data_IF_979879544526
#
_entry.id   IF_979879544526
#
_cell.length_a   1.000
_cell.length_b   1.000
_cell.length_c   1.000
_cell.angle_alpha   90.00
_cell.angle_beta   90.00
_cell.angle_gamma   90.00
#
_symmetry.space_group_name_H-M   'P 1'
#
loop_
_entity.id
_entity.type
_entity.pdbx_description
1 polymer ?
#
# COMPACT_ATOMS: atom_id res chain seq x y z
N UNK A 1 -48.02 36.07 40.48
CA UNK A 1 -47.94 35.78 38.99
C UNK A 1 -48.04 36.58 38.41
N UNK A 2 -46.63 37.02 37.15
CA UNK A 2 -45.62 35.94 36.60
C UNK A 2 -44.60 36.41 36.30
N UNK A 3 -43.99 35.66 36.28
CA UNK A 3 -42.63 35.30 35.14
C UNK A 3 -41.23 36.03 35.00
N UNK A 4 -40.03 35.97 35.50
CA UNK A 4 -38.53 36.16 35.08
C UNK A 4 -38.52 35.71 33.78
N UNK A 5 -37.76 36.46 32.88
CA UNK A 5 -37.15 35.97 31.52
C UNK A 5 -35.32 36.45 31.83
N UNK A 6 -35.01 35.45 32.52
CA UNK A 6 -33.54 35.63 32.57
C UNK A 6 -32.90 34.60 30.95
N UNK A 7 -32.81 35.62 29.98
CA UNK A 7 -31.76 34.51 28.86
C UNK A 7 -30.39 34.31 29.22
N UNK A 8 -30.36 32.87 29.51
CA UNK A 8 -28.56 32.10 29.59
C UNK A 8 -28.51 32.70 27.71
N UNK A 9 -27.43 32.87 27.39
CA UNK A 9 -27.08 32.45 26.47
C UNK A 9 -25.87 31.42 26.45
N UNK A 10 -27.12 29.88 25.76
CA UNK A 10 -26.15 28.70 26.50
C UNK A 10 -24.55 28.64 25.07
N UNK A 11 -23.62 28.81 25.46
CA UNK A 11 -22.29 28.38 25.05
C UNK A 11 -22.15 26.87 25.56
N UNK A 12 -22.47 26.60 24.35
CA UNK A 12 -22.10 25.05 24.22
C UNK A 12 -20.57 25.29 23.92
N UNK A 13 -19.65 24.89 24.74
CA UNK A 13 -18.76 24.77 24.24
C UNK A 13 -18.23 23.13 23.94
N UNK A 14 -18.16 23.05 22.76
CA UNK A 14 -18.21 21.69 22.06
C UNK A 14 -16.71 20.97 23.37
N UNK A 15 -16.72 20.21 24.41
CA UNK A 15 -15.72 19.83 24.76
C UNK A 15 -15.27 18.56 23.57
N UNK A 16 -13.82 19.21 23.29
CA UNK A 16 -12.84 18.38 22.86
C UNK A 16 -12.40 17.39 23.07
N UNK A 17 -12.80 16.39 22.52
CA UNK A 17 -12.21 15.31 22.96
C UNK A 17 -10.78 14.96 23.78
N UNK A 18 -10.05 14.46 24.34
CA UNK A 18 -8.49 14.77 24.93
C UNK A 18 -7.74 14.29 23.61
N UNK A 19 -8.46 13.06 22.73
CA UNK A 19 -7.98 12.46 22.05
C UNK A 19 -7.69 13.37 20.43
N UNK A 20 -8.96 14.19 20.55
CA UNK A 20 -9.23 15.46 19.59
C UNK A 20 -7.94 16.47 19.56
N UNK A 21 -7.50 16.73 21.08
CA UNK A 21 -6.38 17.49 21.12
C UNK A 21 -5.16 17.20 20.80
N UNK A 22 -4.70 15.72 21.27
CA UNK A 22 -3.51 15.63 20.53
C UNK A 22 -3.46 15.18 19.25
N UNK A 23 -4.24 14.72 18.50
CA UNK A 23 -4.52 14.94 17.45
C UNK A 23 -4.25 16.21 16.42
N UNK A 24 -4.85 17.06 17.35
CA UNK A 24 -4.75 18.80 16.31
C UNK A 24 -3.16 19.29 16.85
N UNK A 25 -2.80 18.51 17.70
CA UNK A 25 -1.05 19.52 18.38
C UNK A 25 -0.14 18.00 17.52
N UNK A 26 -1.06 17.32 17.34
CA UNK A 26 0.24 16.19 15.91
C UNK A 26 -0.05 16.54 14.41
N UNK A 27 -0.79 17.20 14.47
CA UNK A 27 -1.16 17.56 13.06
C UNK A 27 -0.72 18.95 12.71
N UNK A 28 -0.37 20.22 13.92
CA UNK A 28 0.00 21.11 13.89
C UNK A 28 1.55 21.27 14.03
N UNK A 29 2.37 19.87 14.81
CA UNK A 29 3.34 19.55 14.58
C UNK A 29 4.08 19.34 13.00
N UNK A 30 2.91 18.33 12.61
CA UNK A 30 3.37 18.17 10.78
C UNK A 30 3.16 19.18 9.71
N UNK A 31 2.70 20.40 9.83
CA UNK A 31 2.23 21.38 9.21
C UNK A 31 3.38 22.17 9.62
N UNK A 32 3.64 22.25 10.84
CA UNK A 32 5.05 23.11 11.29
C UNK A 32 6.63 22.53 11.02
N UNK A 33 6.78 21.29 10.88
CA UNK A 33 7.48 20.84 10.15
C UNK A 33 7.64 20.65 8.81
N UNK A 34 6.34 20.90 8.12
CA UNK A 34 6.27 20.96 6.28
C UNK A 34 6.96 22.30 6.42
N UNK A 35 7.06 23.39 7.01
CA UNK A 35 7.57 24.80 6.70
C UNK A 35 8.73 24.96 7.15
N UNK A 36 9.30 24.29 7.12
CA UNK A 36 10.69 24.28 7.60
C UNK A 36 11.97 23.77 8.76
N UNK A 37 11.35 21.97 9.37
CA UNK A 37 11.98 21.27 9.79
C UNK A 37 12.59 20.33 9.50
N UNK A 38 13.84 20.10 9.64
CA UNK A 38 14.50 18.55 9.73
C UNK A 38 13.43 17.45 9.77
N UNK A 39 13.49 16.15 9.22
CA UNK A 39 12.42 14.93 9.64
C UNK A 39 13.03 14.84 11.58
N UNK A 40 12.36 14.88 12.07
CA UNK A 40 12.67 14.85 14.11
C UNK A 40 11.96 14.17 14.01
N UNK A 41 12.76 12.71 14.83
CA UNK A 41 12.29 11.26 15.41
C UNK A 41 11.25 11.63 15.94
N UNK A 42 10.92 13.14 17.14
CA UNK A 42 9.35 12.94 17.28
C UNK A 42 8.32 13.00 16.08
N UNK A 43 8.34 13.58 15.27
CA UNK A 43 7.29 13.22 14.18
C UNK A 43 7.14 11.88 13.80
N UNK A 44 8.07 11.31 13.84
CA UNK A 44 8.02 9.68 13.55
C UNK A 44 7.22 8.99 14.50
N UNK A 45 7.14 8.98 15.47
CA UNK A 45 6.48 9.18 16.88
C UNK A 45 5.59 9.17 17.32
N UNK A 46 4.84 10.21 16.77
CA UNK A 46 3.85 10.75 16.71
C UNK A 46 2.88 10.07 15.69
N UNK A 47 3.47 9.66 14.30
CA UNK A 47 2.80 9.10 13.22
C UNK A 47 2.94 7.87 13.88
N UNK A 48 3.66 7.01 14.43
CA UNK A 48 3.60 5.79 14.67
C UNK A 48 2.55 5.46 15.78
N UNK A 49 2.58 6.45 16.97
CA UNK A 49 1.34 6.46 18.03
C UNK A 49 0.11 6.87 17.31
N UNK A 50 -0.05 7.72 15.88
CA UNK A 50 -1.33 7.64 15.88
C UNK A 50 -1.80 6.79 14.67
N UNK A 51 -0.97 5.68 14.10
CA UNK A 51 -1.55 4.80 13.48
C UNK A 51 -1.43 3.42 13.84
N UNK A 52 -0.81 2.80 15.24
CA UNK A 52 -1.18 2.54 16.57
C UNK A 52 -2.29 2.47 17.14
N UNK A 53 -2.69 3.70 17.74
CA UNK A 53 -4.17 4.46 17.63
C UNK A 53 -5.40 3.71 16.96
N UNK A 54 -5.23 3.95 15.53
CA UNK A 54 -6.14 4.12 14.46
C UNK A 54 -6.36 2.61 14.46
N UNK A 55 -5.49 1.38 14.12
CA UNK A 55 -5.23 0.29 14.25
C UNK A 55 -6.32 -0.54 15.53
N UNK A 56 -5.69 0.11 17.06
CA UNK A 56 -6.36 0.04 17.80
C UNK A 56 -8.33 0.03 18.10
N UNK A 57 -8.52 1.71 17.66
CA UNK A 57 -9.83 1.51 17.23
C UNK A 57 -10.71 0.79 16.04
N UNK A 58 -9.77 0.08 14.78
CA UNK A 58 -10.57 -0.62 14.17
C UNK A 58 -11.16 -2.31 14.80
N UNK A 59 -10.25 -2.58 16.00
CA UNK A 59 -10.58 -3.81 16.93
C UNK A 59 -11.83 -3.80 17.68
N UNK A 60 -11.93 -2.17 17.64
CA UNK A 60 -13.67 -2.26 18.79
C UNK A 60 -14.37 -2.07 17.67
N UNK A 61 -15.07 -3.12 18.10
CA UNK A 61 -16.26 -3.39 16.79
C UNK A 61 -17.75 -2.33 16.94
N UNK A 62 -17.36 -1.08 17.32
CA UNK A 62 -18.58 0.08 17.38
C UNK A 62 -18.30 0.51 15.55
N UNK A 63 -18.92 1.16 14.88
CA UNK A 63 -19.17 1.96 13.72
C UNK A 63 -18.73 3.39 14.28
N UNK A 64 -19.15 4.08 15.31
CA UNK A 64 -18.01 4.92 16.02
C UNK A 64 -16.83 4.99 16.16
N UNK A 65 -16.36 3.84 16.17
CA UNK A 65 -14.41 3.42 16.17
C UNK A 65 -14.14 3.72 14.47
N UNK A 66 -14.85 3.34 13.78
CA UNK A 66 -14.61 3.20 11.96
C UNK A 66 -14.88 4.84 11.63
N UNK A 67 -15.67 5.40 12.32
CA UNK A 67 -15.48 6.94 11.99
C UNK A 67 -14.88 7.66 12.52
N UNK A 68 -13.90 7.66 14.06
CA UNK A 68 -13.11 8.04 14.51
C UNK A 68 -11.82 7.95 13.83
N UNK A 69 -11.25 6.84 13.39
CA UNK A 69 -9.92 6.16 12.95
C UNK A 69 -9.60 6.79 11.58
N UNK A 70 -11.05 6.79 10.80
CA UNK A 70 -10.84 7.70 9.77
C UNK A 70 -10.70 8.90 9.29
N UNK A 71 -11.28 9.89 10.50
CA UNK A 71 -10.96 11.11 10.97
C UNK A 71 -9.50 11.26 11.32
N UNK A 72 -8.80 10.56 12.51
CA UNK A 72 -7.68 10.50 12.85
C UNK A 72 -6.36 10.63 11.32
N UNK A 73 -6.97 9.48 10.43
CA UNK A 73 -6.21 9.27 9.73
C UNK A 73 -6.11 10.45 8.58
N UNK A 74 -7.18 10.77 8.12
CA UNK A 74 -7.35 12.07 7.07
C UNK A 74 -6.28 13.26 7.56
N UNK A 75 -6.60 13.60 9.06
CA UNK A 75 -5.80 14.53 9.68
C UNK A 75 -4.37 14.51 9.94
N UNK A 76 -4.00 13.19 9.51
CA UNK A 76 -2.53 12.71 9.43
C UNK A 76 -2.25 12.84 8.32
N UNK A 77 -2.99 12.41 7.54
CA UNK A 77 -2.56 12.92 5.65
C UNK A 77 -2.80 14.39 5.35
N UNK A 78 -3.99 14.91 5.62
CA UNK A 78 -3.50 16.37 5.48
C UNK A 78 -2.86 17.35 6.10
N UNK A 79 -1.93 16.57 7.12
CA UNK A 79 -1.02 17.24 7.60
C UNK A 79 0.00 17.11 7.32
N UNK A 80 0.39 16.14 6.16
CA UNK A 80 1.42 15.70 5.17
C UNK A 80 2.43 14.90 5.83
N UNK A 81 1.59 13.94 7.05
CA UNK A 81 2.03 12.48 7.05
C UNK A 81 2.71 11.44 6.33
N UNK A 82 2.32 11.64 4.80
CA UNK A 82 2.49 10.41 3.58
C UNK A 82 4.03 11.06 3.07
N UNK A 83 3.84 12.32 2.59
CA UNK A 83 5.33 12.38 2.20
C UNK A 83 6.25 12.67 3.15
N UNK A 84 6.20 12.65 3.78
CA UNK A 84 7.43 12.24 4.93
C UNK A 84 7.94 11.26 5.59
N UNK A 85 6.80 9.83 5.24
CA UNK A 85 7.04 8.60 5.79
C UNK A 85 7.93 8.29 4.73
N UNK A 86 7.78 8.37 3.24
CA UNK A 86 7.87 8.30 2.11
C UNK A 86 9.18 8.13 2.24
N UNK A 87 9.45 9.69 2.34
CA UNK A 87 11.09 10.53 2.24
C UNK A 87 12.02 9.69 3.49
N UNK A 88 11.39 9.23 4.52
CA UNK A 88 11.97 8.78 5.82
C UNK A 88 12.36 7.13 5.36
N UNK A 89 11.38 6.54 4.87
CA UNK A 89 11.67 5.42 4.40
C UNK A 89 12.47 4.72 2.94
N UNK A 90 12.60 6.12 2.31
CA UNK A 90 13.55 6.17 1.28
C UNK A 90 14.48 6.37 2.09
N UNK A 91 15.21 7.29 2.89
CA UNK A 91 16.56 7.33 3.52
C UNK A 91 16.57 5.92 4.06
N UNK A 92 16.12 5.68 4.93
CA UNK A 92 16.23 4.06 5.43
C UNK A 92 17.14 3.27 4.82
N UNK A 93 16.32 3.35 3.61
CA UNK A 93 16.36 2.07 2.50
C UNK A 93 17.75 1.94 2.10
N UNK A 94 18.14 3.53 1.78
CA UNK A 94 19.32 3.56 0.94
C UNK A 94 20.75 3.65 1.98
N UNK A 95 20.63 4.38 3.37
CA UNK A 95 21.28 3.86 4.47
C UNK A 95 21.96 2.61 5.01
N UNK A 96 20.60 1.31 4.47
CA UNK A 96 20.81 0.42 4.85
C UNK A 96 21.08 -0.65 3.59
N UNK A 97 21.08 -0.58 2.23
CA UNK A 97 21.73 -1.08 1.37
C UNK A 97 23.11 -0.69 1.17
N UNK A 98 23.87 0.88 1.86
CA UNK A 98 25.09 0.91 2.54
C UNK A 98 26.16 0.32 3.48
N UNK A 99 25.33 -0.06 4.41
CA UNK A 99 26.09 -0.42 5.96
C UNK A 99 25.41 -1.55 6.54
N UNK A 100 24.18 -2.29 6.19
CA UNK A 100 23.86 -3.57 6.31
C UNK A 100 23.96 -3.58 8.11
N UNK A 101 22.93 -2.97 8.81
CA UNK A 101 23.01 -2.92 10.03
C UNK A 101 21.17 -3.48 10.66
N UNK A 102 21.17 -4.59 11.55
CA UNK A 102 20.02 -4.95 11.66
C UNK A 102 19.22 -3.61 12.30
N UNK A 103 19.60 -2.25 12.85
CA UNK A 103 18.82 -1.35 13.71
C UNK A 103 18.09 -0.29 12.73
N UNK A 104 18.82 -1.08 11.54
CA UNK A 104 18.30 0.06 10.42
C UNK A 104 17.05 -0.85 9.68
N UNK A 105 17.31 -1.79 9.96
CA UNK A 105 15.97 -2.96 9.20
C UNK A 105 15.04 -2.66 10.06
N UNK A 106 14.77 -2.52 11.51
CA UNK A 106 14.10 -2.16 12.57
C UNK A 106 13.26 -0.78 12.19
N UNK A 107 13.67 -0.16 11.54
CA UNK A 107 13.35 1.52 11.29
C UNK A 107 13.12 1.03 10.40
N UNK A 108 13.73 1.03 9.04
CA UNK A 108 12.61 0.61 7.58
C UNK A 108 11.30 -0.17 8.04
N UNK A 109 11.28 -1.53 8.75
CA UNK A 109 9.86 -2.12 8.99
C UNK A 109 9.15 -1.70 10.12
N UNK A 110 9.21 -0.34 11.08
CA UNK A 110 8.42 0.31 11.53
C UNK A 110 7.92 1.54 10.62
N UNK A 111 8.37 2.27 9.87
CA UNK A 111 8.11 3.09 8.68
C UNK A 111 7.17 2.61 7.96
N UNK A 112 7.29 1.28 7.41
CA UNK A 112 6.73 0.09 6.08
C UNK A 112 5.29 -0.05 6.72
N UNK A 113 5.11 -0.53 7.94
CA UNK A 113 3.69 -0.78 8.85
C UNK A 113 3.11 0.39 9.11
N UNK A 114 3.75 1.27 9.40
CA UNK A 114 3.07 3.06 9.41
C UNK A 114 2.52 3.35 8.27
N UNK A 115 3.36 3.36 6.88
CA UNK A 115 2.74 3.83 5.32
C UNK A 115 1.90 2.64 5.44
N UNK A 116 1.63 0.98 5.75
CA UNK A 116 0.50 0.15 5.83
C UNK A 116 -0.63 0.44 5.78
N UNK A 117 -0.59 1.58 7.22
CA UNK A 117 -2.10 1.82 7.93
C UNK A 117 -2.54 2.83 6.82
N UNK A 118 -1.67 3.84 6.56
CA UNK A 118 -2.03 4.83 5.64
C UNK A 118 -2.50 4.54 4.61
N UNK A 119 -1.59 3.63 3.65
CA UNK A 119 -2.47 2.67 2.02
C UNK A 119 -3.56 2.55 2.20
N UNK A 120 -3.98 1.62 3.32
CA UNK A 120 -5.40 0.88 3.49
C UNK A 120 -6.02 2.11 3.58
N UNK A 121 -6.28 3.12 4.63
CA UNK A 121 -7.14 4.43 4.74
C UNK A 121 -7.74 4.72 3.46
N UNK A 122 -6.31 4.72 2.38
CA UNK A 122 -6.84 5.52 1.50
C UNK A 122 -7.74 4.30 0.38
N UNK A 123 -7.86 3.29 0.78
CA UNK A 123 -8.82 2.17 0.50
C UNK A 123 -10.46 2.57 0.83
N UNK A 124 -10.54 3.13 2.06
CA UNK A 124 -11.42 3.27 3.43
C UNK A 124 -12.10 4.73 3.10
N UNK A 125 -11.32 5.50 2.89
CA UNK A 125 -12.03 7.10 2.48
C UNK A 125 -11.22 7.82 1.33
N UNK A 126 -12.11 8.50 0.86
CA UNK A 126 -12.09 9.28 -0.71
C UNK A 126 -11.31 10.34 -0.06
N UNK A 127 -11.12 11.15 0.94
CA UNK A 127 -10.77 12.26 1.44
C UNK A 127 -9.11 11.94 1.24
N UNK A 128 -9.20 10.76 2.26
CA UNK A 128 -7.41 10.43 2.09
C UNK A 128 -6.85 9.92 0.81
N UNK A 129 -7.69 9.12 0.16
CA UNK A 129 -7.22 8.98 -1.60
C UNK A 129 -6.83 10.48 -1.92
N UNK A 130 -7.70 11.68 -1.64
CA UNK A 130 -7.15 12.51 -2.59
C UNK A 130 -5.80 13.40 -2.15
N UNK A 131 -5.18 13.08 -1.38
CA UNK A 131 -4.02 13.24 -0.78
C UNK A 131 -2.99 12.09 -1.11
N UNK A 132 -3.26 11.18 -2.07
CA UNK A 132 -2.19 9.81 -2.01
C UNK A 132 -1.73 10.61 -3.07
N UNK A 133 -0.33 10.49 -3.25
CA UNK A 133 0.56 10.46 -4.85
C UNK A 133 1.12 9.22 -4.69
N UNK A 134 0.53 8.73 -6.04
CA UNK A 134 1.00 7.04 -6.30
C UNK A 134 2.08 7.11 -6.77
N UNK A 135 2.38 7.72 -7.41
CA UNK A 135 4.03 7.98 -8.11
C UNK A 135 5.17 8.01 -7.25
N UNK A 136 5.28 9.15 -6.19
CA UNK A 136 6.04 8.93 -5.26
C UNK A 136 5.78 7.69 -4.06
N UNK A 137 5.01 7.10 -4.15
CA UNK A 137 4.57 6.10 -3.08
C UNK A 137 5.43 5.21 -4.05
N UNK A 138 4.91 4.80 -5.13
CA UNK A 138 5.43 4.03 -5.71
C UNK A 138 7.52 3.59 -6.16
N UNK A 139 7.93 5.00 -6.23
CA UNK A 139 9.12 5.08 -6.35
C UNK A 139 9.93 4.82 -4.83
N UNK A 140 8.79 4.95 -4.11
CA UNK A 140 9.44 4.75 -2.53
C UNK A 140 9.15 3.09 -2.67
N UNK A 141 8.48 2.73 -2.98
CA UNK A 141 8.50 0.63 -2.74
C UNK A 141 9.55 0.38 -3.54
N UNK A 142 9.85 0.73 -4.86
CA UNK A 142 10.55 0.50 -5.78
C UNK A 142 12.27 0.30 -4.57
N UNK A 143 13.09 1.92 -4.22
CA UNK A 143 13.20 1.96 -3.55
C UNK A 143 13.73 0.82 -2.16
N UNK A 144 12.74 0.65 -1.29
CA UNK A 144 12.34 -0.44 -0.73
C UNK A 144 13.17 -1.62 -1.35
N UNK A 145 12.22 -1.74 -2.34
CA UNK A 145 12.10 -3.67 -2.72
C UNK A 145 14.01 -3.43 -3.31
N UNK A 146 14.60 -3.06 -3.82
CA UNK A 146 16.11 -2.82 -3.68
C UNK A 146 16.74 -3.64 -2.71
N UNK A 147 16.19 -3.14 -1.38
CA UNK A 147 17.00 -3.46 -0.42
C UNK A 147 17.33 -5.15 -0.06
N UNK A 148 15.37 -6.07 -0.55
CA UNK A 148 15.33 -7.16 -0.69
C UNK A 148 16.01 -7.87 -1.22
N UNK A 149 16.03 -7.07 -2.44
CA UNK A 149 17.24 -7.76 -3.73
C UNK A 149 18.67 -7.77 -3.43
N UNK A 150 19.17 -6.81 -2.66
CA UNK A 150 20.74 -6.50 -1.86
C UNK A 150 20.38 -7.51 -0.80
N UNK A 151 19.82 -8.04 0.21
CA UNK A 151 19.83 -8.98 1.27
C UNK A 151 19.68 -10.36 0.72
N UNK A 152 19.11 -10.41 -0.40
CA UNK A 152 19.02 -11.87 -0.66
C UNK A 152 20.18 -12.27 -1.42
N UNK A 153 20.66 -11.38 -2.21
CA UNK A 153 21.98 -11.73 -2.97
C UNK A 153 23.02 -12.17 -2.14
N UNK A 154 23.06 -11.08 -1.21
CA UNK A 154 24.18 -11.47 -0.19
C UNK A 154 24.10 -12.30 0.76
N UNK A 155 23.02 -13.35 0.89
CA UNK A 155 22.68 -14.25 1.90
C UNK A 155 21.91 -15.40 1.33
N UNK A 156 22.50 -16.69 2.05
CA UNK A 156 21.86 -18.23 1.48
C UNK A 156 20.83 -18.23 2.19
N UNK A 157 19.41 -17.62 1.82
CA UNK A 157 18.80 -17.38 2.80
C UNK A 157 17.42 -17.88 2.76
N UNK A 158 17.67 -19.23 3.16
CA UNK A 158 16.07 -20.23 2.99
C UNK A 158 15.45 -20.74 4.35
N UNK A 159 15.58 -19.89 5.07
CA UNK A 159 15.41 -19.77 6.51
C UNK A 159 15.66 -18.66 7.59
N UNK A 160 15.39 -16.94 6.91
CA UNK A 160 15.69 -16.05 7.46
C UNK A 160 14.09 -15.57 7.94
N UNK A 161 13.06 -15.37 9.12
CA UNK A 161 12.37 -15.02 9.70
C UNK A 161 12.35 -13.81 9.46
N UNK A 162 13.03 -12.82 9.34
CA UNK A 162 12.96 -11.47 9.88
C UNK A 162 12.86 -11.18 8.37
N UNK A 163 13.25 -11.81 7.29
CA UNK A 163 13.66 -11.32 5.87
C UNK A 163 12.22 -11.81 5.04
N UNK A 164 11.55 -12.61 6.36
CA UNK A 164 10.59 -13.07 5.11
C UNK A 164 8.85 -12.49 5.67
N UNK A 165 8.82 -11.99 6.81
CA UNK A 165 8.03 -10.97 7.45
C UNK A 165 8.53 -9.83 6.45
N UNK A 166 9.79 -9.20 6.43
CA UNK A 166 9.91 -8.18 5.70
C UNK A 166 9.34 -7.68 3.88
N UNK A 167 9.69 -8.96 3.29
CA UNK A 167 9.31 -9.35 2.17
C UNK A 167 7.77 -9.33 2.01
N UNK A 168 6.66 -10.14 2.95
CA UNK A 168 5.42 -9.71 3.05
C UNK A 168 4.63 -8.59 3.13
N UNK A 169 5.58 -7.40 4.01
CA UNK A 169 4.96 -6.36 4.16
C UNK A 169 5.00 -5.55 2.86
N UNK A 170 5.84 -5.47 2.44
CA UNK A 170 6.51 -4.66 0.96
C UNK A 170 5.59 -5.20 -0.17
N UNK A 171 5.56 -6.75 -0.42
CA UNK A 171 4.12 -7.42 -1.14
C UNK A 171 2.91 -6.90 -0.88
N UNK A 172 2.32 -6.64 0.40
CA UNK A 172 1.40 -6.06 0.75
C UNK A 172 1.03 -4.87 0.38
N UNK A 173 2.06 -3.87 0.96
CA UNK A 173 1.99 -2.34 0.52
C UNK A 173 2.18 -2.37 -1.12
N UNK A 174 2.74 -3.14 -1.97
CA UNK A 174 2.73 -3.11 -3.53
C UNK A 174 1.20 -2.51 -4.03
N UNK A 175 0.52 -4.25 -3.04
CA UNK A 175 -0.41 -4.63 -3.36
C UNK A 175 -2.01 -3.59 -3.39
N UNK A 176 -1.91 -2.89 -1.95
CA UNK A 176 -2.63 -1.57 -1.71
C UNK A 176 -2.25 -0.58 -2.51
N UNK A 177 -1.22 0.10 -2.63
CA UNK A 177 -1.08 0.67 -3.32
C UNK A 177 -1.69 0.75 -5.10
N UNK A 178 -1.12 -0.52 -5.74
CA UNK A 178 -2.24 -0.62 -6.82
C UNK A 178 -3.46 -0.61 -6.71
N UNK A 179 -4.03 -1.30 -6.13
CA UNK A 179 -5.42 -1.45 -5.68
C UNK A 179 -6.21 0.01 -5.77
N UNK A 180 -5.55 0.74 -4.80
CA UNK A 180 -6.06 2.12 -5.03
C UNK A 180 -5.99 2.49 -5.83
N UNK A 181 -4.61 2.96 -6.61
CA UNK A 181 -4.37 3.55 -8.14
C UNK A 181 -6.38 2.79 -8.82
N UNK A 182 -5.87 1.33 -9.20
CA UNK A 182 -6.95 0.78 -9.99
C UNK A 182 -8.39 1.18 -9.63
N UNK A 183 -9.10 1.28 -8.13
CA UNK A 183 -10.16 1.62 -7.68
C UNK A 183 -10.70 3.14 -7.90
N UNK A 184 -9.41 4.10 -8.01
CA UNK A 184 -10.00 5.46 -7.80
C UNK A 184 -9.33 6.12 -9.28
N UNK A 185 -8.82 5.20 -10.10
CA UNK A 185 -8.01 5.95 -10.89
C UNK A 185 -8.77 7.17 -11.79
N UNK A 186 -10.35 6.82 -11.91
CA UNK A 186 -11.28 8.28 -12.40
C UNK A 186 -11.21 9.22 -11.84
N UNK A 187 -10.19 9.37 -10.30
CA UNK A 187 -9.98 10.59 -9.82
C UNK A 187 -8.74 10.72 -9.65
N UNK A 188 -7.79 10.09 -10.30
CA UNK A 188 -6.71 10.60 -10.69
C UNK A 188 -6.56 11.99 -11.12
N UNK A 189 -5.62 12.99 -10.93
CA UNK A 189 -5.94 14.04 -12.00
C UNK A 189 -5.96 13.97 -13.81
N UNK A 190 -5.78 14.63 -14.22
CA UNK A 190 -5.96 14.47 -15.57
C UNK A 190 -4.23 14.28 -16.11
N UNK A 191 -3.86 13.19 -16.73
CA UNK A 191 -2.46 12.82 -16.65
C UNK A 191 -1.62 11.94 -16.17
N UNK A 192 -2.81 11.96 -14.56
CA UNK A 192 -1.79 11.13 -13.47
C UNK A 192 -2.19 9.60 -13.89
N UNK A 193 -3.18 9.12 -14.11
CA UNK A 193 -3.31 7.89 -14.30
C UNK A 193 -2.37 7.11 -15.71
N UNK A 194 -2.27 8.01 -16.85
CA UNK A 194 -1.49 7.47 -17.69
C UNK A 194 -0.09 7.79 -17.14
N UNK A 195 0.82 8.38 -16.21
CA UNK A 195 1.56 8.89 -15.96
C UNK A 195 2.23 7.90 -15.03
N UNK A 196 1.18 7.39 -14.37
CA UNK A 196 1.39 6.06 -12.95
C UNK A 196 1.25 4.86 -13.67
N UNK A 197 0.72 4.42 -14.62
CA UNK A 197 0.81 2.95 -15.52
C UNK A 197 2.56 3.26 -16.02
N UNK A 198 2.42 3.95 -16.88
CA UNK A 198 3.77 4.11 -17.41
C UNK A 198 4.87 3.93 -16.49
N UNK A 199 4.85 4.58 -15.53
CA UNK A 199 5.71 4.74 -14.34
C UNK A 199 5.94 3.40 -13.51
N UNK A 200 4.71 2.17 -13.49
CA UNK A 200 4.91 1.00 -12.85
C UNK A 200 5.60 0.30 -13.88
N UNK A 201 5.46 0.05 -15.41
CA UNK A 201 6.21 -0.14 -16.29
C UNK A 201 8.10 0.12 -16.36
N UNK A 202 7.91 1.02 -16.33
CA UNK A 202 9.69 1.31 -16.17
C UNK A 202 10.03 1.06 -14.86
N UNK A 203 8.90 0.59 -13.37
CA UNK A 203 9.84 0.31 -12.00
C UNK A 203 9.45 -1.02 -12.32
N UNK A 204 9.63 -1.75 -13.29
CA UNK A 204 9.16 -3.06 -13.24
C UNK A 204 8.46 -3.67 -12.33
N UNK A 205 7.09 -2.60 -11.69
CA UNK A 205 6.65 -3.37 -10.51
C UNK A 205 6.00 -4.69 -10.31
N UNK A 206 4.74 -4.90 -11.52
CA UNK A 206 4.46 -6.19 -11.51
C UNK A 206 5.25 -7.26 -11.87
N UNK A 207 7.03 -7.04 -12.72
CA UNK A 207 7.42 -8.50 -12.60
C UNK A 207 8.37 -8.20 -11.35
N UNK A 208 8.50 -7.44 -10.69
CA UNK A 208 9.17 -7.55 -8.63
C UNK A 208 8.04 -8.22 -7.86
N UNK A 209 6.72 -7.89 -8.22
CA UNK A 209 5.67 -8.56 -7.38
C UNK A 209 5.63 -10.07 -7.93
N UNK A 210 5.57 -10.41 -9.11
CA UNK A 210 5.56 -11.72 -9.07
C UNK A 210 7.00 -12.64 -8.94
N UNK A 211 8.25 -11.54 -9.36
CA UNK A 211 9.57 -13.03 -8.38
C UNK A 211 9.40 -13.10 -7.29
N UNK A 212 9.50 -11.79 -6.10
CA UNK A 212 8.99 -11.82 -5.47
C UNK A 212 8.43 -12.76 -4.81
N UNK A 213 6.72 -13.06 -5.02
CA UNK A 213 5.78 -14.17 -4.41
C UNK A 213 6.71 -15.31 -5.51
N UNK A 214 7.17 -15.33 -6.62
CA UNK A 214 7.75 -17.03 -6.74
C UNK A 214 8.60 -17.57 -5.63
N UNK A 215 9.57 -16.38 -5.20
CA UNK A 215 10.44 -17.06 -3.44
C UNK A 215 9.57 -17.04 -2.57
N UNK A 216 9.14 -16.10 -2.50
CA UNK A 216 8.30 -15.98 -0.62
C UNK A 216 6.37 -16.54 -0.62
N UNK A 217 5.90 -16.75 -1.99
CA UNK A 217 4.45 -17.65 -1.65
C UNK A 217 4.53 -18.17 -1.10
N UNK A 218 5.64 -19.48 -0.43
CA UNK A 218 5.51 -20.63 0.19
C UNK A 218 4.94 -20.40 1.76
N UNK A 219 5.34 -18.93 1.70
CA UNK A 219 5.72 -18.43 3.06
C UNK A 219 4.58 -17.25 3.84
N UNK A 220 3.60 -17.07 2.27
CA UNK A 220 2.74 -16.46 2.60
C UNK A 220 1.59 -16.87 3.00
N UNK A 221 0.56 -16.38 4.45
CA UNK A 221 -0.42 -16.88 4.69
C UNK A 221 -1.23 -17.28 3.56
N UNK A 222 -2.72 -17.82 3.68
CA UNK A 222 -3.56 -18.07 2.51
C UNK A 222 -4.56 -16.77 2.19
N UNK A 223 -4.53 -16.07 3.43
CA UNK A 223 -5.27 -14.98 3.07
C UNK A 223 -4.55 -13.89 2.55
N UNK A 224 -2.97 -13.50 2.80
CA UNK A 224 -2.30 -13.02 2.21
C UNK A 224 -2.35 -13.27 0.68
N UNK A 225 -2.29 -14.59 0.03
CA UNK A 225 -2.10 -15.22 -1.14
C UNK A 225 -3.80 -14.16 -2.27
N UNK A 226 -4.34 -15.23 -1.12
CA UNK A 226 -6.23 -14.57 -1.67
C UNK A 226 -5.95 -13.16 -1.97
N UNK A 227 -5.82 -12.13 -0.83
CA UNK A 227 -5.36 -10.83 -1.38
C UNK A 227 -5.14 -10.16 -2.45
N UNK A 228 -3.70 -10.94 -2.77
CA UNK A 228 -2.84 -10.80 -3.80
C UNK A 228 -3.06 -11.00 -5.01
N UNK A 229 -4.18 -12.44 -5.16
CA UNK A 229 -4.32 -12.55 -6.26
C UNK A 229 -5.62 -11.43 -6.73
N UNK A 230 -6.79 -10.97 -5.87
CA UNK A 230 -7.85 -10.36 -5.94
C UNK A 230 -7.19 -8.99 -6.49
N UNK A 231 -5.99 -8.63 -6.08
CA UNK A 231 -5.46 -7.25 -6.45
C UNK A 231 -5.03 -7.95 -7.75
N UNK A 232 -4.28 -8.82 -8.13
CA UNK A 232 -4.54 -8.83 -9.88
C UNK A 232 -5.36 -8.71 -10.43
N UNK A 233 -6.61 -9.16 -9.91
CA UNK A 233 -7.72 -9.67 -10.64
C UNK A 233 -8.59 -7.93 -10.60
N UNK A 234 -8.32 -7.36 -9.95
CA UNK A 234 -8.39 -6.30 -9.85
C UNK A 234 -8.10 -5.17 -10.81
N UNK A 235 -6.80 -4.87 -11.08
CA UNK A 235 -5.82 -4.66 -12.20
C UNK A 235 -6.15 -5.32 -13.21
N UNK A 236 -6.43 -6.55 -13.74
CA UNK A 236 -6.53 -7.08 -15.12
C UNK A 236 -7.98 -6.50 -15.56
N UNK A 237 -8.65 -6.38 -14.62
CA UNK A 237 -10.18 -5.67 -14.97
C UNK A 237 -10.06 -4.02 -15.03
N UNK A 238 -9.30 -3.73 -15.03
CA UNK A 238 -9.10 -2.06 -15.08
C UNK A 238 -8.45 -2.06 -17.10
N UNK A 239 -9.25 -1.32 -17.84
CA UNK A 239 -8.99 -1.04 -19.03
C UNK A 239 -7.46 0.22 -19.54
N UNK A 240 -7.02 0.82 -18.53
CA UNK A 240 -5.68 1.75 -19.16
C UNK A 240 -4.67 0.51 -18.17
N UNK A 241 -4.75 -0.35 -17.57
CA UNK A 241 -3.59 -1.29 -17.37
C UNK A 241 -3.22 -2.58 -18.24
N UNK A 242 -4.91 -2.77 -19.19
CA UNK A 242 -4.82 -3.40 -20.30
C UNK A 242 -3.75 -2.86 -21.30
N UNK A 243 -3.88 -1.46 -21.39
CA UNK A 243 -3.45 -1.07 -22.56
C UNK A 243 -1.27 -0.89 -22.28
N UNK A 244 -0.84 -1.34 -21.26
CA UNK A 244 0.16 -1.19 -20.77
C UNK A 244 0.61 -2.89 -20.42
N UNK A 245 0.06 -3.68 -20.97
CA UNK A 245 0.22 -4.92 -20.21
C UNK A 245 1.28 -5.70 -21.51
N UNK A 246 1.31 -5.39 -22.36
CA UNK A 246 2.45 -5.78 -23.37
C UNK A 246 3.86 -5.33 -22.82
N UNK A 247 3.74 -4.08 -22.13
CA UNK A 247 5.55 -4.05 -21.32
C UNK A 247 5.16 -4.54 -20.01
N UNK A 248 4.28 -4.35 -19.26
CA UNK A 248 4.45 -5.56 -17.74
C UNK A 248 4.61 -7.21 -18.08
N UNK A 249 4.30 -7.82 -19.25
CA UNK A 249 4.19 -9.24 -19.38
C UNK A 249 5.06 -9.32 -20.57
N UNK A 250 6.40 -8.10 -20.78
CA UNK A 250 7.49 -9.04 -21.51
C UNK A 250 8.26 -9.62 -21.19
N UNK A 251 8.92 -10.81 -22.02
CA UNK A 251 9.98 -11.66 -21.34
C UNK A 251 9.82 -12.60 -19.99
N UNK A 252 10.80 -12.87 -19.43
CA UNK A 252 10.25 -13.89 -18.13
C UNK A 252 8.60 -13.87 -17.53
N UNK A 253 8.42 -12.17 -17.21
CA UNK A 253 7.07 -11.51 -16.29
C UNK A 253 6.35 -12.43 -16.71
N UNK A 254 5.94 -12.69 -18.53
CA UNK A 254 4.75 -13.51 -18.55
C UNK A 254 4.61 -14.65 -18.08
N UNK A 255 6.00 -15.63 -17.93
CA UNK A 255 6.03 -16.91 -17.51
C UNK A 255 5.94 -17.10 -16.07
N UNK A 256 6.33 -16.00 -15.13
CA UNK A 256 6.11 -15.53 -13.88
C UNK A 256 4.54 -15.80 -13.01
N UNK A 257 3.80 -14.80 -14.23
CA UNK A 257 2.17 -14.57 -14.32
C UNK A 257 1.61 -16.21 -14.15
N UNK A 258 1.82 -16.95 -15.28
CA UNK A 258 1.09 -18.03 -15.41
C UNK A 258 1.53 -19.09 -14.26
N UNK A 259 2.74 -18.91 -13.69
CA UNK A 259 3.48 -19.73 -12.47
C UNK A 259 2.49 -19.52 -11.42
N UNK A 260 2.46 -17.78 -10.84
CA UNK A 260 1.31 -17.44 -9.75
C UNK A 260 0.19 -18.11 -10.37
N UNK A 261 -0.54 -17.87 -11.60
CA UNK A 261 -1.77 -18.38 -12.02
C UNK A 261 -2.17 -19.72 -11.59
N UNK A 262 -1.08 -20.75 -12.23
CA UNK A 262 -1.73 -21.98 -11.89
C UNK A 262 -0.92 -22.24 -10.48
N UNK A 263 -0.28 -21.67 -9.85
CA UNK A 263 -0.06 -22.30 -8.29
C UNK A 263 -0.61 -21.92 -7.46
N UNK A 264 -1.65 -20.54 -7.59
CA UNK A 264 -2.13 -19.64 -6.51
C UNK A 264 -3.47 -19.50 -6.64
N UNK A 265 -3.86 -19.45 -7.69
CA UNK A 265 -5.30 -18.68 -8.41
C UNK A 265 -6.25 -19.97 -8.70
N UNK A 266 -5.75 -20.90 -9.05
CA UNK A 266 -6.37 -21.96 -9.89
C UNK A 266 -6.95 -22.78 -8.64
N UNK A 267 -6.02 -23.19 -7.42
CA UNK A 267 -6.58 -23.56 -6.26
C UNK A 267 -7.27 -23.77 -5.37
N UNK A 268 -7.54 -22.17 -6.05
CA UNK A 268 -8.38 -20.68 -5.26
C UNK A 268 -9.61 -20.89 -5.73
N UNK A 269 -9.87 -21.28 -7.21
CA UNK A 269 -11.04 -20.90 -7.98
C UNK A 269 -11.57 -22.56 -8.09
N UNK A 270 -11.02 -23.73 -7.68
CA UNK A 270 -11.53 -24.74 -7.45
C UNK A 270 -12.27 -24.63 -6.71
N UNK A 271 -11.90 -23.93 -5.29
CA UNK A 271 -12.67 -23.86 -3.74
C UNK A 271 -14.56 -23.49 -4.23
N UNK A 272 -14.04 -22.85 -5.58
CA UNK A 272 -15.86 -22.39 -5.47
C UNK A 272 -16.03 -20.60 -5.05
N UNK A 273 -15.74 -20.23 -3.75
CA UNK A 273 -16.13 -19.38 -3.15
C UNK A 273 -15.93 -17.76 -4.23
N UNK A 274 -14.68 -18.12 -4.13
CA UNK A 274 -13.69 -16.69 -5.26
C UNK A 274 -14.09 -16.75 -6.59
N UNK A 275 -14.86 -18.07 -7.23
CA UNK A 275 -15.18 -17.79 -8.84
C UNK A 275 -15.43 -16.48 -9.35
N UNK A 276 -15.99 -15.78 -8.68
CA UNK A 276 -16.79 -14.59 -8.96
C UNK A 276 -15.95 -13.29 -8.74
N UNK A 277 -14.52 -13.37 -8.00
CA UNK A 277 -13.65 -12.41 -7.78
C UNK A 277 -12.79 -12.77 -8.62
N UNK A 278 -12.14 -13.51 -8.74
CA UNK A 278 -10.84 -13.99 -9.36
C UNK A 278 -11.20 -14.43 -10.71
N UNK A 279 -12.46 -14.66 -11.49
CA UNK A 279 -12.81 -14.87 -12.94
C UNK A 279 -11.96 -13.82 -13.68
N UNK A 280 -11.61 -12.48 -13.41
CA UNK A 280 -11.00 -11.77 -14.55
C UNK A 280 -9.52 -12.34 -15.16
N UNK A 281 -9.04 -13.01 -13.78
CA UNK A 281 -7.80 -13.77 -14.14
C UNK A 281 -7.70 -14.72 -15.48
N UNK A 282 -9.05 -15.23 -15.22
CA UNK A 282 -8.68 -16.33 -16.17
C UNK A 282 -9.10 -16.05 -17.90
N UNK A 283 -9.67 -14.93 -17.81
CA UNK A 283 -9.95 -13.50 -19.10
C UNK A 283 -9.09 -13.50 -19.32
N UNK A 284 -8.06 -12.82 -18.43
CA UNK A 284 -6.49 -12.06 -18.75
C UNK A 284 -5.39 -13.29 -19.29
N UNK A 285 -5.59 -14.52 -18.58
CA UNK A 285 -4.67 -15.54 -18.97
C UNK A 285 -4.89 -15.94 -20.89
N UNK A 286 -5.98 -15.92 -20.92
CA UNK A 286 -6.51 -15.66 -22.41
C UNK A 286 -5.91 -14.70 -23.06
N UNK A 287 -6.01 -13.41 -22.70
CA UNK A 287 -5.86 -11.94 -23.59
C UNK A 287 -4.55 -12.34 -23.52
N UNK A 288 -3.63 -12.58 -22.75
CA UNK A 288 -1.88 -12.56 -22.81
C UNK A 288 -1.54 -13.53 -23.46
N UNK A 289 -2.45 -14.70 -23.92
CA UNK A 289 -1.95 -16.07 -24.62
C UNK A 289 -2.60 -15.66 -26.40
N UNK A 290 -3.25 -14.39 -26.35
CA UNK A 290 -3.44 -13.93 -27.28
C UNK A 290 -1.95 -12.92 -28.00
N UNK A 291 -2.24 -11.70 -27.37
CA UNK A 291 -1.45 -10.53 -27.37
C UNK A 291 0.27 -10.42 -27.41
N UNK A 292 0.11 -12.05 -26.49
CA UNK A 292 1.84 -12.19 -25.99
C UNK A 292 2.51 -13.09 -26.26
N UNK A 293 1.95 -14.45 -27.61
CA UNK A 293 2.13 -15.98 -27.70
C UNK A 293 3.54 -15.85 -27.50
N UNK A 294 4.16 -15.37 -28.12
CA UNK A 294 5.77 -15.11 -27.76
C UNK A 294 6.72 -15.68 -26.54
N UNK A 295 5.99 -15.01 -25.40
CA UNK A 295 6.34 -14.47 -24.02
C UNK A 295 5.66 -16.04 -22.98
N UNK A 296 4.78 -17.04 -24.08
CA UNK A 296 4.37 -17.47 -23.21
C UNK A 296 4.82 -18.93 -24.13
N UNK A 297 5.55 -19.05 -24.94
CA UNK A 297 6.10 -20.46 -25.57
C UNK A 297 5.53 -20.44 -26.75
N UNK A 298 3.73 -19.88 -26.67
CA UNK A 298 2.83 -20.87 -27.70
C UNK A 298 3.17 -20.30 -29.07
N UNK A 299 3.44 -19.96 -29.76
CA UNK A 299 4.20 -19.84 -31.03
C UNK A 299 4.54 -20.94 -31.65
N UNK A 300 3.64 -21.51 -32.12
CA UNK A 300 4.37 -22.80 -33.48
C UNK A 300 5.17 -22.44 -34.14
N UNK A 301 5.76 -23.27 -34.62
CA UNK A 301 6.46 -23.37 -36.00
C UNK A 301 5.68 -22.91 -37.29
#
# INVERSE_FOLDING_TARGET
MPLKRGGKRSTAIQEVSPMDEDLLNVARRLEAASRGGKNSTQVVADIHTLATAALLAQDETEAEGEEECSKVIVTLVEAGAFPRLLDMTRQAAHDLIGKLRDQHLEELCAHLKDLLVLVKCCSDSLSAFDTFVPDDFLQSLHEVSKVIDAITVQQDTSEDDGLMAFAAIILTLHGFCLYNIVRHTERLAMDMAERTYALLADLDTIGWILRALKHYSPLLSEDARVVLAEFFAALTDGEPFLDYAAQYFAGETALLFVSFYDTTVVPLLERGELKARLGALDDFLSFLARERPDALGLRDE
#
